data_IF_504459965786
#
_entry.id   IF_504459965786
#
_cell.length_a   1.000
_cell.length_b   1.000
_cell.length_c   1.000
_cell.angle_alpha   90.00
_cell.angle_beta   90.00
_cell.angle_gamma   90.00
#
_symmetry.space_group_name_H-M   'P 1'
#
loop_
_entity.id
_entity.type
_entity.pdbx_description
1 polymer ?
#
# COMPACT_ATOMS: atom_id res chain seq x y z
N UNK A 1 17.97 23.29 -1.70
CA UNK A 1 16.59 22.40 -2.63
C UNK A 1 17.82 21.20 -2.55
N UNK A 2 17.64 19.83 -1.78
CA UNK A 2 18.15 18.68 -2.04
C UNK A 2 17.17 18.12 -3.59
N UNK A 3 17.61 17.86 -4.81
CA UNK A 3 17.43 17.27 -5.82
C UNK A 3 17.30 16.03 -5.64
N UNK A 4 15.96 15.77 -5.46
CA UNK A 4 15.28 14.57 -5.24
C UNK A 4 15.60 13.38 -6.41
N UNK A 5 16.73 13.13 -6.72
CA UNK A 5 16.98 12.17 -7.91
C UNK A 5 15.71 10.62 -7.73
N UNK A 6 14.82 10.81 -8.07
CA UNK A 6 13.99 9.62 -8.22
C UNK A 6 14.42 8.28 -8.59
N UNK A 7 15.22 8.11 -9.65
CA UNK A 7 15.91 7.18 -10.19
C UNK A 7 16.62 6.10 -8.93
N UNK A 8 16.98 6.91 -8.27
CA UNK A 8 17.66 5.76 -6.64
C UNK A 8 16.69 5.97 -5.53
N UNK A 9 15.78 5.52 -5.59
CA UNK A 9 15.06 5.48 -4.49
C UNK A 9 15.63 3.88 -3.23
N UNK A 10 16.83 4.19 -2.19
CA UNK A 10 17.12 3.16 -1.44
C UNK A 10 15.47 2.44 -0.80
N UNK A 11 15.46 1.19 -1.01
CA UNK A 11 14.36 0.71 -0.17
C UNK A 11 14.88 0.83 1.74
N UNK A 12 16.41 0.81 1.77
CA UNK A 12 16.33 0.71 3.28
C UNK A 12 16.46 1.68 3.80
N UNK A 13 16.84 2.77 2.88
CA UNK A 13 16.43 4.20 3.33
C UNK A 13 15.72 4.58 3.91
N UNK A 14 14.23 4.15 2.92
CA UNK A 14 12.62 3.86 3.35
C UNK A 14 12.37 3.24 4.12
N UNK A 15 12.91 1.92 4.66
CA UNK A 15 12.44 1.00 5.38
C UNK A 15 13.21 1.92 6.93
N UNK A 16 14.41 2.31 7.27
CA UNK A 16 14.58 2.86 8.09
C UNK A 16 14.09 4.67 8.67
N UNK A 17 13.96 5.29 7.53
CA UNK A 17 12.66 6.22 7.93
C UNK A 17 11.13 5.93 8.58
N UNK A 18 10.94 4.79 7.33
CA UNK A 18 9.26 3.93 7.75
C UNK A 18 9.24 3.58 8.81
N UNK A 19 9.72 2.67 9.61
CA UNK A 19 9.95 2.09 11.01
C UNK A 19 10.73 3.08 12.43
N UNK A 20 11.44 4.54 11.61
CA UNK A 20 11.32 5.60 12.65
C UNK A 20 9.79 6.15 12.91
N UNK A 21 9.23 6.07 11.64
CA UNK A 21 7.58 7.02 11.68
C UNK A 21 6.93 6.21 12.59
N UNK A 22 6.70 4.92 12.37
CA UNK A 22 6.13 3.91 13.07
C UNK A 22 6.35 3.94 14.99
N UNK A 23 7.26 4.78 15.82
CA UNK A 23 7.37 5.18 16.69
C UNK A 23 6.32 6.31 17.43
N UNK A 24 6.12 6.83 16.10
CA UNK A 24 4.42 8.19 16.70
C UNK A 24 3.63 7.29 15.93
N UNK A 25 3.22 7.03 14.93
CA UNK A 25 2.10 6.57 14.00
C UNK A 25 1.60 5.05 13.90
N UNK A 26 0.56 4.41 13.95
CA UNK A 26 0.54 2.96 14.45
C UNK A 26 1.10 2.37 13.68
N UNK A 27 0.90 2.59 11.99
CA UNK A 27 0.88 1.99 10.87
C UNK A 27 1.13 3.02 10.08
N UNK A 28 2.64 2.70 8.77
CA UNK A 28 2.75 3.44 7.94
C UNK A 28 3.02 2.75 6.54
N UNK A 29 1.95 2.81 5.53
CA UNK A 29 2.46 2.56 4.26
C UNK A 29 3.42 3.70 3.41
N UNK A 30 4.04 3.19 3.23
CA UNK A 30 5.06 4.00 2.27
C UNK A 30 4.65 3.24 0.80
N UNK A 31 4.59 3.79 -0.22
CA UNK A 31 4.47 3.83 -1.58
C UNK A 31 5.33 4.00 -2.44
N UNK A 32 6.36 3.18 -3.39
CA UNK A 32 7.59 3.12 -3.75
C UNK A 32 7.51 3.08 -5.47
N UNK A 33 6.50 3.49 -5.68
CA UNK A 33 5.72 3.29 -7.42
C UNK A 33 6.65 1.85 -8.03
N UNK A 34 7.20 1.83 -9.07
CA UNK A 34 7.40 0.14 -9.47
C UNK A 34 8.42 -0.44 -8.83
N UNK A 35 8.11 -0.07 -7.25
CA UNK A 35 9.30 -0.79 -6.54
C UNK A 35 7.96 -1.26 -5.51
N UNK A 36 6.76 -1.15 -5.38
CA UNK A 36 5.72 -1.85 -4.82
C UNK A 36 5.37 -0.53 -3.60
N UNK A 37 5.15 -1.42 -2.55
CA UNK A 37 4.79 -1.01 -0.99
C UNK A 37 5.22 -1.23 0.35
N UNK A 38 6.29 -0.32 1.11
CA UNK A 38 6.51 -1.15 2.17
C UNK A 38 5.39 -0.76 3.42
N UNK A 39 5.21 -1.73 4.19
CA UNK A 39 4.19 -1.61 5.64
C UNK A 39 5.32 -1.84 6.35
N UNK A 40 4.92 -1.09 7.28
CA UNK A 40 5.52 -1.05 8.69
C UNK A 40 4.39 -0.85 9.57
N UNK A 41 4.14 -1.37 10.79
CA UNK A 41 3.15 -0.83 12.08
C UNK A 41 4.50 -1.75 13.41
N UNK A 42 3.76 -1.00 14.29
CA UNK A 42 3.77 -1.67 15.50
C UNK A 42 2.57 -3.34 16.03
N UNK A 43 3.41 -4.56 16.09
CA UNK A 43 2.55 -5.10 16.07
C UNK A 43 2.85 -6.35 17.19
N UNK A 44 1.46 -6.54 17.34
CA UNK A 44 1.47 -8.08 18.56
C UNK A 44 0.61 -9.26 17.62
N UNK A 45 1.01 -10.33 17.99
CA UNK A 45 0.53 -11.58 17.48
C UNK A 45 -0.61 -11.85 17.42
N UNK A 46 -2.12 -11.23 17.82
CA UNK A 46 -3.14 -11.07 17.66
C UNK A 46 -3.68 -9.95 16.59
N UNK A 47 -2.67 -8.98 16.19
CA UNK A 47 -3.61 -7.70 15.74
C UNK A 47 -3.52 -7.66 14.51
N UNK A 48 -5.01 -7.01 13.88
CA UNK A 48 -5.31 -6.87 12.46
C UNK A 48 -5.26 -5.39 12.08
N UNK A 49 -5.17 -5.27 11.34
CA UNK A 49 -5.09 -4.09 10.30
C UNK A 49 -6.51 -3.33 11.18
N UNK A 50 -7.53 -3.87 10.89
CA UNK A 50 -8.73 -3.45 10.67
C UNK A 50 -9.36 -3.25 12.69
N UNK A 51 -8.19 -3.89 13.03
CA UNK A 51 -9.03 -3.52 14.55
C UNK A 51 -8.01 -2.14 15.12
N UNK A 52 -8.78 -1.03 14.72
CA UNK A 52 -7.79 0.30 16.07
C UNK A 52 -7.72 0.17 17.15
N UNK A 53 -8.44 -0.56 18.03
CA UNK A 53 -8.55 -0.91 19.01
C UNK A 53 -7.92 -1.66 19.42
N UNK A 54 -7.21 -2.49 18.46
CA UNK A 54 -6.27 -3.29 19.07
C UNK A 54 -4.50 -2.70 18.64
N UNK A 55 -4.78 -1.71 17.41
CA UNK A 55 -3.83 -0.89 16.86
C UNK A 55 -3.39 0.10 18.22
N UNK A 56 -4.62 0.76 18.58
CA UNK A 56 -3.75 1.41 19.55
C UNK A 56 -3.14 1.06 20.97
N UNK A 57 -4.03 -0.07 21.30
CA UNK A 57 -3.42 -0.59 22.56
C UNK A 57 -2.20 -1.42 22.44
N UNK A 58 -2.12 -2.28 21.35
CA UNK A 58 0.01 -2.43 20.80
C UNK A 58 0.44 -1.18 21.03
N UNK A 59 0.33 -0.05 20.04
CA UNK A 59 0.95 1.06 20.29
C UNK A 59 1.29 1.82 21.73
N UNK A 60 0.22 1.56 22.39
CA UNK A 60 0.83 2.44 24.13
C UNK A 60 1.63 1.36 24.52
N UNK A 61 1.68 -0.16 24.13
CA UNK A 61 2.23 -0.98 24.82
C UNK A 61 3.85 -1.19 24.78
N UNK A 62 4.48 -0.76 25.35
CA UNK A 62 6.08 -0.94 25.57
C UNK A 62 6.88 -1.90 24.92
N UNK A 63 5.77 -3.70 25.26
CA UNK A 63 6.61 -4.59 24.36
C UNK A 63 6.52 -5.01 23.08
N UNK A 64 5.60 -3.89 22.43
CA UNK A 64 5.30 -4.34 20.64
C UNK A 64 6.53 -3.92 20.10
N UNK A 65 6.47 -4.71 18.93
CA UNK A 65 7.89 -5.17 18.14
C UNK A 65 7.58 -4.15 16.69
N UNK A 66 8.18 -3.63 16.20
CA UNK A 66 8.25 -2.81 14.92
C UNK A 66 8.65 -4.16 13.92
N UNK A 67 7.47 -4.17 12.77
CA UNK A 67 7.81 -4.91 11.75
C UNK A 67 7.07 -4.11 10.61
N UNK A 68 8.04 -4.75 9.40
CA UNK A 68 8.13 -3.81 8.36
C UNK A 68 8.22 -5.14 7.43
N UNK A 69 7.21 -5.26 6.12
CA UNK A 69 6.99 -5.84 5.30
C UNK A 69 6.93 -5.30 4.03
N UNK A 70 7.94 -5.83 2.84
CA UNK A 70 7.93 -4.99 1.42
C UNK A 70 7.07 -6.04 0.94
N UNK A 71 5.68 -5.69 -0.18
CA UNK A 71 4.94 -6.04 -1.28
C UNK A 71 5.28 -5.27 -2.21
N UNK A 72 6.10 -6.46 -3.41
CA UNK A 72 6.40 -6.03 -4.92
C UNK A 72 4.90 -5.61 -5.36
N UNK A 73 4.77 -4.97 -6.46
CA UNK A 73 3.54 -4.33 -7.32
C UNK A 73 2.93 -5.96 -7.93
N UNK A 74 1.81 -6.23 -8.06
CA UNK A 74 1.32 -6.43 -8.55
C UNK A 74 1.63 -6.82 -10.49
N UNK A 75 1.66 -5.20 -11.15
CA UNK A 75 2.02 -5.16 -12.44
C UNK A 75 3.54 -4.72 -12.73
N UNK A 76 3.87 -5.49 -13.17
CA UNK A 76 5.46 -4.83 -14.00
C UNK A 76 5.69 -4.60 -15.48
N UNK A 77 5.46 -3.21 -15.41
CA UNK A 77 5.74 -2.37 -16.72
C UNK A 77 7.02 -2.11 -17.52
N UNK A 78 7.30 -2.97 -18.95
CA UNK A 78 8.54 -2.74 -19.79
C UNK A 78 8.37 -1.38 -20.09
N UNK A 79 9.55 -0.93 -20.52
CA UNK A 79 9.98 -0.06 -21.13
C UNK A 79 9.55 0.19 -22.60
N UNK A 80 8.70 -0.77 -23.07
CA UNK A 80 8.47 -0.90 -24.28
C UNK A 80 6.65 -0.39 -23.99
N UNK A 81 6.17 -0.90 -23.05
CA UNK A 81 4.97 -0.75 -22.74
C UNK A 81 4.60 0.66 -21.95
N UNK A 82 5.58 1.32 -21.66
CA UNK A 82 5.41 2.80 -21.14
C UNK A 82 5.09 3.92 -22.72
N UNK A 83 6.09 3.50 -23.31
CA UNK A 83 5.93 4.21 -24.89
C UNK A 83 4.50 3.95 -24.97
N UNK A 84 3.60 3.14 -24.94
CA UNK A 84 2.53 3.30 -25.82
C UNK A 84 1.38 4.20 -25.06
N UNK A 85 1.76 5.14 -23.96
CA UNK A 85 0.90 5.97 -23.42
C UNK A 85 -0.33 4.98 -22.71
N UNK A 86 -0.69 4.21 -22.42
CA UNK A 86 -1.69 3.32 -22.11
C UNK A 86 -1.91 3.10 -20.69
N UNK A 87 -0.86 4.07 -19.63
CA UNK A 87 -0.90 4.05 -18.55
C UNK A 87 -0.87 5.22 -17.79
N UNK A 88 -1.76 5.38 -16.78
CA UNK A 88 -1.82 6.86 -15.38
C UNK A 88 -1.36 6.15 -14.68
N UNK A 89 -0.59 7.07 -14.03
CA UNK A 89 -0.33 7.23 -12.63
C UNK A 89 -1.61 7.75 -11.79
N UNK A 90 -2.23 8.77 -12.43
CA UNK A 90 -2.69 9.74 -11.81
C UNK A 90 -3.82 8.78 -10.91
N UNK A 91 -4.00 9.15 -9.34
CA UNK A 91 -4.92 8.07 -8.60
C UNK A 91 -4.76 7.03 -8.06
N UNK A 92 -4.04 6.74 -8.50
CA UNK A 92 -3.36 4.95 -8.48
C UNK A 92 -2.94 4.66 -6.61
N UNK A 93 -2.60 5.56 -6.03
CA UNK A 93 -2.05 6.18 -4.81
C UNK A 93 -3.77 6.30 -3.89
N UNK A 94 -4.43 6.75 -4.55
CA UNK A 94 -5.56 6.65 -3.82
C UNK A 94 -6.86 5.52 -3.94
N UNK A 95 -6.39 5.14 -5.12
CA UNK A 95 -7.10 3.48 -5.08
C UNK A 95 -6.50 2.37 -4.86
N UNK A 96 -4.93 2.31 -4.65
CA UNK A 96 -4.42 2.16 -2.96
C UNK A 96 -4.98 2.10 -2.23
N UNK A 97 -4.82 2.96 -1.25
CA UNK A 97 -5.26 3.68 -0.10
C UNK A 97 -7.12 3.01 -0.11
N UNK A 98 -8.06 3.25 -0.84
CA UNK A 98 -9.63 2.72 -1.31
C UNK A 98 -9.61 1.41 -0.77
N UNK A 99 -8.43 0.74 -1.65
CA UNK A 99 -8.56 -0.44 -1.42
C UNK A 99 -8.14 -1.32 -0.20
N UNK A 100 -6.83 -1.08 0.64
CA UNK A 100 -6.51 -1.68 1.35
C UNK A 100 -8.42 -0.96 2.63
N UNK A 101 -8.38 0.32 2.55
CA UNK A 101 -9.32 0.14 3.37
C UNK A 101 -10.48 -0.25 3.31
N UNK A 102 -10.70 -0.86 2.08
CA UNK A 102 -11.99 -1.47 1.80
C UNK A 102 -12.02 -2.87 2.34
N UNK A 103 -10.74 -3.33 1.84
CA UNK A 103 -10.51 -4.83 2.70
C UNK A 103 -10.83 -4.86 4.42
N UNK A 104 -9.91 -3.71 4.91
CA UNK A 104 -10.38 -3.37 6.61
C UNK A 104 -11.71 -3.51 6.64
N UNK A 105 -12.53 -2.63 5.84
CA UNK A 105 -14.21 -2.62 6.33
C UNK A 105 -14.81 -3.80 6.07
N UNK A 106 -14.17 -5.03 5.25
CA UNK A 106 -14.17 -6.35 4.87
C UNK A 106 -13.91 -7.33 6.00
N UNK A 107 -12.94 -6.79 6.99
CA UNK A 107 -12.46 -7.75 7.76
C UNK A 107 -11.75 -8.39 7.42
N UNK A 108 -11.15 -8.33 6.46
CA UNK A 108 -10.11 -9.37 5.77
C UNK A 108 -8.71 -9.07 6.60
N UNK A 109 -7.90 -10.09 6.55
CA UNK A 109 -6.48 -10.42 6.96
C UNK A 109 -5.45 -9.19 6.68
N UNK A 110 -4.56 -8.81 7.04
CA UNK A 110 -3.32 -8.27 6.91
C UNK A 110 -3.32 -7.80 5.29
N UNK A 111 -2.26 -9.09 5.14
CA UNK A 111 -2.09 -9.23 3.72
C UNK A 111 -3.46 -9.40 2.42
N UNK A 112 -4.37 -9.78 3.15
CA UNK A 112 -5.77 -9.55 2.00
C UNK A 112 -6.29 -8.38 1.90
N UNK A 113 -5.61 -7.26 3.05
CA UNK A 113 -5.88 -5.74 3.10
C UNK A 113 -4.89 -5.40 1.70
N UNK A 114 -3.95 -5.62 2.26
CA UNK A 114 -2.90 -4.71 0.91
C UNK A 114 -2.71 -5.50 -0.31
N UNK A 115 -3.09 -6.59 -0.50
CA UNK A 115 -3.32 -7.43 -1.91
C UNK A 115 -4.47 -6.71 -2.64
N UNK A 116 -5.46 -6.42 -2.06
CA UNK A 116 -6.89 -5.69 -2.56
C UNK A 116 -6.43 -4.52 -2.71
N UNK A 117 -5.93 -3.32 -1.98
CA UNK A 117 -4.93 -2.25 -2.28
C UNK A 117 -4.42 -2.39 -3.73
N UNK A 118 -3.14 -3.27 -3.78
CA UNK A 118 -2.47 -3.42 -5.04
C UNK A 118 -3.25 -3.42 -6.07
N UNK A 119 -4.08 -4.49 -5.87
CA UNK A 119 -5.07 -4.97 -7.30
C UNK A 119 -5.62 -4.01 -7.87
N UNK A 120 -6.72 -2.44 -6.45
CA UNK A 120 -7.05 -1.28 -7.15
C UNK A 120 -5.54 -0.39 -7.81
N UNK A 121 -4.80 -0.12 -7.11
CA UNK A 121 -3.48 0.47 -8.32
C UNK A 121 -3.27 0.31 -9.18
N UNK A 122 -3.13 -1.41 -9.60
CA UNK A 122 -2.52 -1.71 -10.68
C UNK A 122 -4.49 -1.81 -11.59
N UNK A 123 -5.40 -2.11 -11.20
CA UNK A 123 -6.47 -1.39 -12.00
C UNK A 123 -6.27 -0.27 -12.41
N UNK A 124 -6.20 1.08 -11.39
CA UNK A 124 -5.90 2.09 -11.54
C UNK A 124 -4.81 3.04 -12.66
N UNK A 125 -3.89 1.89 -12.73
CA UNK A 125 -2.45 2.11 -13.78
C UNK A 125 -2.99 1.96 -14.66
N UNK A 126 -3.68 0.81 -15.41
CA UNK A 126 -3.94 0.65 -16.42
C UNK A 126 -4.99 0.62 -16.78
N UNK A 127 -5.54 1.96 -16.44
CA UNK A 127 -6.91 3.28 -16.76
C UNK A 127 -6.49 4.37 -17.40
N UNK A 128 -6.85 5.17 -17.97
CA UNK A 128 -6.72 6.62 -18.38
C UNK A 128 -7.54 7.51 -17.68
N UNK A 129 -8.61 7.26 -17.00
CA UNK A 129 -9.31 7.22 -16.04
C UNK A 129 -8.29 7.79 -14.14
N UNK A 130 -8.45 8.68 -13.60
CA UNK A 130 -8.06 8.86 -12.50
C UNK A 130 -8.26 7.73 -11.29
N UNK A 131 -9.56 7.48 -11.55
CA UNK A 131 -10.56 6.46 -10.19
C UNK A 131 -11.32 5.63 -11.38
N UNK A 132 -10.76 4.86 -11.56
CA UNK A 132 -12.23 3.63 -12.56
C UNK A 132 -12.86 2.83 -11.77
N UNK A 133 -13.80 3.80 -11.49
CA UNK A 133 -14.84 3.08 -10.68
C UNK A 133 -15.56 1.69 -11.10
N UNK A 134 -15.99 1.51 -12.28
CA UNK A 134 -16.82 0.49 -12.92
C UNK A 134 -15.58 -0.97 -12.51
N UNK A 135 -13.83 -0.82 -13.18
CA UNK A 135 -13.21 -1.73 -12.97
C UNK A 135 -12.77 -1.59 -11.13
N UNK A 136 -13.21 -0.98 -10.30
CA UNK A 136 -12.68 -1.22 -9.23
C UNK A 136 -14.07 -1.96 -8.39
N UNK A 137 -15.01 -1.40 -9.03
CA UNK A 137 -16.31 -2.29 -8.18
C UNK A 137 -16.19 -4.03 -8.53
N UNK A 138 -15.73 -4.34 -9.86
CA UNK A 138 -15.51 -5.84 -9.75
C UNK A 138 -15.17 -6.43 -9.12
N UNK A 139 -13.44 -5.43 -8.50
CA UNK A 139 -12.65 -6.50 -7.62
C UNK A 139 -13.32 -6.35 -6.42
N UNK A 140 -14.55 -6.06 -5.97
CA UNK A 140 -14.99 -5.67 -4.81
C UNK A 140 -16.16 -6.56 -4.59
N UNK A 141 -16.67 -6.93 -6.25
CA UNK A 141 -17.69 -8.06 -6.34
C UNK A 141 -17.45 -8.77 -7.84
N UNK A 142 -16.85 -9.74 -7.57
CA UNK A 142 -16.74 -10.28 -8.64
C UNK A 142 -17.95 -10.95 -9.07
N UNK A 143 -18.21 -10.91 -10.30
CA UNK A 143 -19.43 -11.71 -10.71
C UNK A 143 -19.33 -13.32 -10.44
N UNK A 144 -20.38 -13.55 -10.09
CA UNK A 144 -20.39 -15.27 -9.74
C UNK A 144 -20.74 -15.78 -11.31
#
# INVERSE_FOLDING_TARGET
MRNFNEDHVDVNEVKELTERLVEYIPAVITTMGYRGLLVARKFSDQDQLYNLLDLQKTYLSNQSKIQSKLYPPLVQITQEQLKQNKFSVSGCGDCLAAGIITGMLKQLNDESCIYLGLQAAATSLQSLETVPTAALNQLINPTI
#
